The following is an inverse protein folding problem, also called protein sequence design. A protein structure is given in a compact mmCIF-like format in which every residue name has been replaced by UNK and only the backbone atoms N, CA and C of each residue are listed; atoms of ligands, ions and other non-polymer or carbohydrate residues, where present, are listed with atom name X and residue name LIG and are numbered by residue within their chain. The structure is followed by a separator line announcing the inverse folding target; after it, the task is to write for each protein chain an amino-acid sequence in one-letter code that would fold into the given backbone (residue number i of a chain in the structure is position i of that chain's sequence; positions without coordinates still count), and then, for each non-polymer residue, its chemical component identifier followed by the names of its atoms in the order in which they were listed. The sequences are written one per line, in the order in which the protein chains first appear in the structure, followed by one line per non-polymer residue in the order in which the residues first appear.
data_IF_376030107476
#
_entry.id   IF_376030107476
#
_cell.length_a   1.000
_cell.length_b   1.000
_cell.length_c   1.000
_cell.angle_alpha   90.00
_cell.angle_beta   90.00
_cell.angle_gamma   90.00
#
_symmetry.space_group_name_H-M   'P 1'
#
loop_
_entity.id
_entity.type
_entity.pdbx_description
1 polymer ?
#
# COMPACT_ATOMS: atom_id res chain seq x y z
N UNK A 1 7.83 -3.10 -0.09
CA UNK A 1 8.30 -4.52 0.80
C UNK A 1 8.11 -3.66 2.19
N UNK A 2 8.00 -4.48 3.74
CA UNK A 2 7.91 -4.12 4.90
C UNK A 2 7.01 -2.39 5.14
N UNK A 3 5.83 -1.94 3.89
CA UNK A 3 5.10 -0.98 3.79
C UNK A 3 6.33 0.50 3.22
N UNK A 4 7.17 -0.13 2.81
CA UNK A 4 8.34 0.95 1.84
C UNK A 4 7.94 0.92 0.88
N UNK A 5 7.98 2.47 0.63
CA UNK A 5 7.84 2.80 -1.05
C UNK A 5 9.53 3.09 -1.30
N UNK A 6 9.75 2.15 -2.78
CA UNK A 6 11.39 2.12 -3.03
C UNK A 6 10.94 2.51 -3.96
N UNK A 7 12.30 3.76 -4.74
CA UNK A 7 12.85 3.81 -6.29
C UNK A 7 13.85 2.87 -6.99
N UNK A 8 13.61 1.94 -8.13
CA UNK A 8 14.94 1.78 -8.80
C UNK A 8 15.62 2.50 -9.35
N UNK A 9 17.12 2.57 -8.72
CA UNK A 9 17.78 3.91 -9.13
C UNK A 9 19.16 2.26 -9.51
N UNK A 10 19.44 2.63 -10.53
CA UNK A 10 20.49 1.51 -11.35
C UNK A 10 21.00 -0.07 -11.23
N UNK A 11 19.75 -0.32 -10.88
CA UNK A 11 18.99 -1.73 -10.53
C UNK A 11 19.29 -2.24 -8.96
N UNK A 12 19.75 -1.38 -8.35
CA UNK A 12 19.30 -0.82 -6.65
C UNK A 12 18.00 -0.34 -6.06
N UNK A 13 17.27 -0.64 -5.11
CA UNK A 13 16.21 -0.48 -4.28
C UNK A 13 16.83 0.57 -3.70
N UNK A 14 16.37 1.81 -3.68
CA UNK A 14 16.28 2.85 -2.85
C UNK A 14 15.42 3.22 -2.24
N UNK A 15 14.97 3.65 -0.60
CA UNK A 15 13.70 3.87 -0.27
C UNK A 15 13.23 5.49 -0.93
N UNK A 16 12.37 6.06 -0.84
CA UNK A 16 12.23 7.38 -1.46
C UNK A 16 12.49 8.61 -0.86
N UNK A 17 12.44 7.85 0.59
CA UNK A 17 12.73 9.18 1.23
C UNK A 17 14.66 9.62 1.37
N UNK A 18 15.37 8.55 0.69
CA UNK A 18 16.54 8.70 0.38
C UNK A 18 17.12 8.99 -1.10
N UNK A 19 15.92 9.46 -1.60
CA UNK A 19 16.59 10.09 -3.14
C UNK A 19 16.13 11.27 -3.60
N UNK A 20 16.27 11.77 -4.05
CA UNK A 20 15.68 13.26 -4.80
C UNK A 20 14.57 13.83 -4.63
N UNK A 21 13.82 13.08 -4.49
CA UNK A 21 12.44 13.21 -4.32
C UNK A 21 11.70 13.17 -2.90
N UNK A 22 13.04 13.31 -1.94
CA UNK A 22 12.77 13.46 -0.01
C UNK A 22 12.64 15.24 -0.30
N UNK A 23 12.87 15.75 -0.91
CA UNK A 23 13.35 17.14 -1.32
C UNK A 23 12.83 18.06 -1.93
N UNK A 24 11.10 17.39 -2.43
CA UNK A 24 10.26 17.72 -3.41
C UNK A 24 9.23 18.40 -2.13
N UNK A 25 9.48 19.80 -2.54
CA UNK A 25 8.57 20.51 -2.54
C UNK A 25 6.82 20.87 -1.82
N UNK A 26 6.62 19.56 -2.94
CA UNK A 26 5.04 19.56 -3.04
C UNK A 26 4.62 18.20 -2.47
N UNK A 27 5.32 17.39 -2.62
CA UNK A 27 5.54 15.72 -2.31
C UNK A 27 6.47 14.98 -1.86
N UNK A 28 7.38 15.68 -1.34
CA UNK A 28 8.84 15.58 -0.38
C UNK A 28 8.13 14.23 0.60
N UNK A 29 9.24 13.08 0.35
CA UNK A 29 9.08 11.98 1.47
C UNK A 29 9.71 12.10 2.32
N UNK A 30 9.24 12.78 3.48
CA UNK A 30 10.37 12.30 4.51
C UNK A 30 10.44 11.01 5.30
N UNK A 31 9.65 10.23 5.19
CA UNK A 31 9.60 8.66 5.39
C UNK A 31 9.05 8.35 3.74
N UNK A 32 9.72 6.74 3.94
CA UNK A 32 9.29 5.79 3.08
C UNK A 32 8.23 5.25 3.43
N UNK A 33 8.06 4.98 4.77
CA UNK A 33 6.86 4.57 4.84
C UNK A 33 5.41 4.51 4.83
N UNK A 34 4.36 3.90 3.58
CA UNK A 34 3.61 4.83 3.23
C UNK A 34 2.34 5.08 4.40
N UNK A 35 1.97 3.83 5.60
CA UNK A 35 1.06 4.50 6.85
C UNK A 35 1.92 5.18 7.59
N UNK A 36 2.79 6.07 7.61
CA UNK A 36 3.71 7.08 8.02
C UNK A 36 3.54 8.53 7.17
N UNK A 37 3.54 7.89 6.02
CA UNK A 37 3.80 8.97 5.40
C UNK A 37 2.09 9.36 5.18
N UNK A 38 1.24 8.70 4.64
CA UNK A 38 -0.34 9.28 5.09
C UNK A 38 -0.73 9.66 6.10
N UNK A 39 -0.21 9.75 7.68
CA UNK A 39 -0.27 10.35 8.48
C UNK A 39 0.21 11.27 8.77
N UNK A 40 1.62 11.77 8.35
CA UNK A 40 2.15 12.61 7.72
C UNK A 40 0.96 14.04 7.27
N UNK A 41 1.09 13.45 5.86
CA UNK A 41 0.46 14.21 4.40
C UNK A 41 -1.35 14.50 5.14
N UNK A 42 -1.94 13.88 6.10
CA UNK A 42 -3.02 14.31 6.84
C UNK A 42 -3.36 14.74 7.78
N UNK A 43 -1.67 15.34 8.26
CA UNK A 43 -1.50 16.24 9.90
C UNK A 43 -2.29 15.20 10.95
N UNK A 44 -1.93 14.05 10.95
CA UNK A 44 -3.12 13.11 12.07
C UNK A 44 -3.99 12.52 12.08
N UNK A 45 -4.47 13.31 10.98
CA UNK A 45 -5.96 12.98 11.11
C UNK A 45 -6.31 11.09 10.46
N UNK A 46 -5.83 10.48 10.00
CA UNK A 46 -5.58 9.17 9.50
C UNK A 46 -4.11 8.69 10.00
N UNK A 47 -4.98 8.05 11.69
CA UNK A 47 -3.67 7.40 11.94
C UNK A 47 -2.70 6.37 11.22
N UNK A 48 -1.39 6.45 11.50
CA UNK A 48 -0.98 5.06 10.69
C UNK A 48 -1.09 3.87 10.96
N UNK A 49 -1.80 3.19 12.09
CA UNK A 49 -2.17 2.33 12.90
C UNK A 49 -3.61 1.92 12.02
N UNK A 50 -3.90 2.91 11.53
CA UNK A 50 -5.67 2.64 10.90
C UNK A 50 -5.15 1.88 9.71
N UNK A 51 -4.50 2.20 8.83
CA UNK A 51 -4.65 1.51 7.59
C UNK A 51 -4.20 -0.36 8.00
N UNK A 52 -5.11 -0.73 6.76
CA UNK A 52 -5.03 -1.80 6.65
C UNK A 52 -3.43 -2.22 5.47
N UNK A 53 -2.98 -2.88 5.76
CA UNK A 53 -2.29 -3.72 5.39
C UNK A 53 -2.11 -4.98 4.24
N UNK A 54 -1.78 -4.76 2.85
CA UNK A 54 -1.77 -6.50 2.51
C UNK A 54 -0.51 -7.21 2.20
N UNK A 55 -0.07 -7.48 2.81
CA UNK A 55 1.78 -8.45 2.95
C UNK A 55 1.42 -9.00 1.61
N UNK A 56 3.32 -9.40 1.34
CA UNK A 56 3.90 -10.36 0.39
C UNK A 56 2.79 -11.61 0.78
N UNK A 57 3.19 -12.08 2.18
CA UNK A 57 2.59 -13.48 2.91
C UNK A 57 1.12 -13.22 2.17
N UNK A 58 0.50 -12.17 2.20
CA UNK A 58 -1.27 -12.50 2.19
C UNK A 58 -1.33 -13.18 0.56
N UNK A 59 -0.05 -12.14 -0.40
CA UNK A 59 -0.72 -12.34 -1.31
C UNK A 59 0.22 -13.57 -2.18
N UNK A 60 1.04 -14.23 -1.75
CA UNK A 60 1.93 -15.48 -2.38
C UNK A 60 1.00 -16.34 -1.82
N UNK A 61 0.88 -16.82 -0.51
CA UNK A 61 1.15 -17.66 0.71
C UNK A 61 -1.10 -17.77 0.42
N UNK A 62 -1.56 -16.71 0.98
CA UNK A 62 -2.89 -16.50 1.11
C UNK A 62 -3.66 -16.48 -0.42
N UNK A 63 -3.06 -15.97 -1.64
CA UNK A 63 -3.64 -15.71 -2.54
C UNK A 63 -4.84 -14.43 -2.77
N UNK A 64 -5.85 -14.50 -3.78
CA UNK A 64 -7.02 -13.98 -4.14
C UNK A 64 -7.56 -13.72 -3.05
N UNK A 65 -7.86 -15.16 -2.43
CA UNK A 65 -9.22 -15.71 -1.31
C UNK A 65 -8.78 -14.50 -0.21
N UNK A 66 -7.24 -14.52 0.23
CA UNK A 66 -6.78 -13.98 1.49
C UNK A 66 -6.65 -12.71 1.30
N UNK A 67 -6.64 -11.94 0.15
CA UNK A 67 -6.43 -10.35 -0.35
C UNK A 67 -7.84 -10.06 -0.59
N UNK A 68 -8.50 -10.59 -0.36
CA UNK A 68 -10.59 -10.34 -0.87
C UNK A 68 -11.02 -10.40 0.61
N UNK A 69 -10.46 -11.25 1.93
CA UNK A 69 -11.24 -11.40 3.19
C UNK A 69 -10.62 -10.00 3.67
N UNK A 70 -9.44 -9.69 3.59
CA UNK A 70 -8.72 -8.33 4.17
C UNK A 70 -9.60 -6.63 3.25
N UNK A 71 -9.47 -6.71 2.05
CA UNK A 71 -10.74 -5.60 1.59
C UNK A 71 -12.13 -5.54 1.93
N UNK A 72 -12.59 -7.07 2.02
CA UNK A 72 -13.28 -6.88 2.79
C UNK A 72 -13.59 -6.60 4.64
N UNK A 73 -13.00 -6.57 4.99
CA UNK A 73 -12.60 -5.84 6.48
C UNK A 73 -12.47 -4.86 6.56
N UNK A 74 -11.90 -3.72 5.30
CA UNK A 74 -12.02 -2.26 5.19
C UNK A 74 -12.77 -1.36 5.38
N UNK A 75 -13.22 -0.51 6.39
CA UNK A 75 -14.16 0.19 6.99
C UNK A 75 -13.86 1.97 6.83
N UNK A 76 -14.58 1.97 7.26
CA UNK A 76 -14.28 3.76 7.98
C UNK A 76 -13.08 4.63 7.05
N UNK A 77 -12.82 4.19 5.46
CA UNK A 77 -12.21 4.49 4.25
C UNK A 77 -10.87 4.60 4.89
N UNK A 78 -10.54 3.26 5.88
CA UNK A 78 -8.97 3.00 6.21
C UNK A 78 -8.15 3.09 4.97
N UNK A 79 -6.95 3.54 4.79
CA UNK A 79 -6.45 3.41 3.75
C UNK A 79 -5.68 1.99 3.86
N UNK A 80 -5.70 1.60 2.70
CA UNK A 80 -4.93 -0.04 2.12
C UNK A 80 -4.00 0.27 1.80
N UNK A 81 -2.73 -0.36 2.10
CA UNK A 81 -1.22 -0.65 1.91
C UNK A 81 -1.31 -1.86 1.19
N UNK A 82 -0.87 -2.30 0.23
CA UNK A 82 -0.37 -2.81 -0.91
C UNK A 82 1.25 -3.02 -1.38
N UNK A 83 1.72 -3.90 -0.43
CA UNK A 83 2.87 -4.68 -0.77
C UNK A 83 2.74 -5.35 -2.05
N UNK A 84 4.25 -5.14 -3.58
CA UNK A 84 4.27 -5.50 -4.33
C UNK A 84 6.07 -5.49 -4.60
N UNK A 85 6.24 -6.18 -5.34
CA UNK A 85 7.76 -6.66 -5.94
C UNK A 85 7.87 -6.67 -7.38
N UNK A 86 6.45 -7.45 -7.81
CA UNK A 86 6.31 -7.30 -9.51
C UNK A 86 5.06 -7.42 -10.08
N UNK A 87 4.18 -7.18 -11.05
CA UNK A 87 3.12 -7.47 -11.60
C UNK A 87 2.46 -8.72 -11.68
N UNK A 88 2.79 -9.59 -11.05
CA UNK A 88 2.28 -10.54 -10.57
C UNK A 88 1.72 -10.71 -9.59
N UNK A 89 2.22 -9.78 -8.17
CA UNK A 89 1.70 -9.23 -7.04
C UNK A 89 0.39 -8.55 -7.39
N UNK A 90 0.75 -7.88 -7.77
CA UNK A 90 -0.64 -6.79 -8.20
C UNK A 90 -1.93 -7.72 -9.28
N UNK A 91 -1.54 -8.62 -9.99
CA UNK A 91 -2.42 -9.18 -10.79
C UNK A 91 -3.28 -9.96 -9.73
N UNK A 92 -3.07 -10.70 -8.81
CA UNK A 92 -3.50 -11.18 -7.61
C UNK A 92 -4.51 -10.22 -7.01
N UNK A 93 -3.61 -8.94 -6.40
CA UNK A 93 -4.57 -8.13 -5.73
C UNK A 93 -5.68 -7.46 -6.63
N UNK A 94 -5.78 -7.24 -7.91
CA UNK A 94 -6.18 -6.80 -8.99
C UNK A 94 -7.38 -7.45 -8.83
N UNK A 95 -7.65 -8.92 -8.99
CA UNK A 95 -8.50 -9.89 -9.24
C UNK A 95 -9.08 -10.25 -7.87
N UNK A 96 -8.88 -9.69 -6.56
CA UNK A 96 -9.35 -9.62 -5.56
C UNK A 96 -10.12 -8.22 -5.39
N UNK A 97 -9.32 -7.40 -5.85
CA UNK A 97 -10.68 -6.00 -5.91
C UNK A 97 -11.83 -6.01 -7.02
N UNK A 98 -11.61 -6.77 -7.86
CA UNK A 98 -12.76 -6.89 -8.57
C UNK A 98 -13.55 -8.06 -7.91
N UNK A 99 -13.21 -9.14 -7.46
CA UNK A 99 -14.09 -10.22 -6.53
C UNK A 99 -14.74 -9.52 -5.23
N UNK A 100 -14.16 -8.47 -4.47
CA UNK A 100 -15.00 -7.27 -3.68
C UNK A 100 -15.69 -6.18 -4.37
N UNK A 101 -15.47 -5.75 -4.78
CA UNK A 101 -16.41 -5.12 -5.87
C UNK A 101 -17.79 -5.51 -6.54
N UNK A 102 -17.85 -6.80 -7.10
CA UNK A 102 -18.58 -8.08 -7.80
C UNK A 102 -19.28 -8.04 -6.27
N UNK A 103 -18.90 -8.28 -5.20
CA UNK A 103 -19.73 -8.85 -3.71
C UNK A 103 -20.40 -7.58 -2.97
N UNK A 104 -20.42 -5.98 -3.82
CA UNK A 104 -21.27 -4.76 -3.40
C UNK A 104 -20.21 -3.75 -2.87
N UNK A 105 -19.02 -4.49 -2.31
CA UNK A 105 -18.01 -3.65 -2.23
C UNK A 105 -17.23 -2.34 -2.47
N UNK A 106 -17.40 -0.79 -1.90
CA UNK A 106 -17.08 0.34 -3.00
C UNK A 106 -15.78 0.44 -2.06
N UNK A 107 -14.83 1.01 -3.01
CA UNK A 107 -13.47 1.59 -2.63
C UNK A 107 -13.67 3.33 -3.13
N UNK A 108 -13.06 4.31 -2.70
CA UNK A 108 -12.58 5.66 -2.88
C UNK A 108 -11.85 6.43 -3.26
#
# INVERSE_FOLDING_TARGET
MDNIHYLGVDGQLVPVNETEFANDSVFGFKTANLPKWIEEKTNGSVASESALIISLEDIHNGGIDKVYEILLSANNNAPIIVNAKSYYDLDIVSLAVLKAIDSGKQFV
#
